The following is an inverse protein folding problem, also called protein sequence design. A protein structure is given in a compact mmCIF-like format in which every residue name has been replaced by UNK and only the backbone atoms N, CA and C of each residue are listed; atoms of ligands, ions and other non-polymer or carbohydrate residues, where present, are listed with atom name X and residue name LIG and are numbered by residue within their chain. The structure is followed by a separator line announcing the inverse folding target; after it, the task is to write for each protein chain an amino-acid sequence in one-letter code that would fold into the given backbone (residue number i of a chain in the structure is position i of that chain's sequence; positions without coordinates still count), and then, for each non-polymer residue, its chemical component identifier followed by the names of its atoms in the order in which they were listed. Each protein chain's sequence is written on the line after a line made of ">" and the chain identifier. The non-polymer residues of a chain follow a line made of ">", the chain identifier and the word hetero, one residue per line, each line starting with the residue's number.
data_IF_789179465258
#
_entry.id   IF_789179465258
#
_cell.length_a   1.000
_cell.length_b   1.000
_cell.length_c   1.000
_cell.angle_alpha   90.00
_cell.angle_beta   90.00
_cell.angle_gamma   90.00
#
_symmetry.space_group_name_H-M   'P 1'
#
loop_
_entity.id
_entity.type
_entity.pdbx_description
1 polymer ?
#
# COMPACT_ATOMS: atom_id res chain seq x y z
N UNK A 1 -19.03 -26.14 3.58
CA UNK A 1 -19.25 -24.28 2.96
C UNK A 1 -19.00 -24.38 2.00
N UNK A 2 -18.56 -25.14 0.94
CA UNK A 2 -18.66 -25.26 -0.56
C UNK A 2 -20.12 -25.36 -1.24
N UNK A 3 -20.99 -26.18 -0.61
CA UNK A 3 -22.22 -26.06 -1.23
C UNK A 3 -23.09 -24.82 -1.20
N UNK A 4 -22.54 -23.55 -0.24
CA UNK A 4 -23.75 -22.89 -0.15
C UNK A 4 -23.09 -21.50 -0.56
N UNK A 5 -21.23 -21.53 -0.98
CA UNK A 5 -20.54 -20.43 -1.77
C UNK A 5 -19.55 -21.76 -2.64
N UNK A 6 -20.23 -21.50 -4.01
CA UNK A 6 -20.04 -22.84 -5.10
C UNK A 6 -18.16 -21.88 -5.75
N UNK A 7 -17.88 -20.84 -4.88
CA UNK A 7 -16.82 -19.50 -5.53
C UNK A 7 -15.99 -20.52 -4.90
N UNK A 8 -16.14 -21.13 -3.49
CA UNK A 8 -14.71 -21.79 -3.02
C UNK A 8 -14.49 -22.90 -3.53
N UNK A 9 -15.56 -23.73 -4.47
CA UNK A 9 -14.91 -24.90 -5.20
C UNK A 9 -14.38 -24.74 -6.46
N UNK A 10 -14.77 -22.76 -7.23
CA UNK A 10 -14.34 -23.18 -8.44
C UNK A 10 -13.40 -22.35 -8.30
N UNK A 11 -12.62 -21.61 -7.15
CA UNK A 11 -11.14 -20.81 -7.10
C UNK A 11 -10.47 -21.83 -5.90
N UNK A 12 -10.68 -23.14 -5.54
CA UNK A 12 -10.09 -23.95 -4.58
C UNK A 12 -8.34 -24.12 -5.05
N UNK A 13 -8.49 -23.84 -6.16
CA UNK A 13 -6.62 -24.04 -6.84
C UNK A 13 -5.81 -22.87 -6.03
N UNK A 14 -6.79 -21.44 -6.62
CA UNK A 14 -5.86 -20.43 -6.02
C UNK A 14 -5.81 -20.38 -4.45
N UNK A 15 -6.99 -20.91 -3.49
CA UNK A 15 -7.34 -20.49 -2.51
C UNK A 15 -6.09 -21.27 -2.03
N UNK A 16 -5.50 -22.93 -1.95
CA UNK A 16 -4.53 -23.53 -1.95
C UNK A 16 -3.41 -22.94 -2.02
N UNK A 17 -2.95 -22.25 -3.56
CA UNK A 17 -1.60 -21.54 -3.51
C UNK A 17 -1.56 -20.42 -2.76
N UNK A 18 -2.46 -19.67 -2.77
CA UNK A 18 -2.22 -18.56 -2.08
C UNK A 18 -1.84 -18.92 -0.30
N UNK A 19 -2.36 -20.10 -0.33
CA UNK A 19 -2.12 -20.80 1.32
C UNK A 19 -0.67 -20.66 1.24
N UNK A 20 -0.37 -21.95 0.45
CA UNK A 20 0.70 -22.57 0.25
C UNK A 20 2.11 -21.51 0.02
N UNK A 21 1.81 -20.50 -0.37
CA UNK A 21 2.88 -19.18 -0.37
C UNK A 21 2.90 -18.14 0.80
N UNK A 22 1.63 -18.56 1.45
CA UNK A 22 1.76 -17.39 2.98
C UNK A 22 2.47 -18.16 4.22
N UNK A 23 2.14 -19.75 3.98
CA UNK A 23 3.09 -20.11 4.68
C UNK A 23 4.55 -20.53 4.43
N UNK A 24 4.64 -19.90 3.81
CA UNK A 24 6.41 -20.34 3.24
C UNK A 24 6.96 -19.13 3.63
N UNK A 25 5.92 -17.79 3.59
CA UNK A 25 6.58 -16.46 3.53
C UNK A 25 6.34 -16.50 5.62
N UNK A 26 5.48 -16.89 6.07
CA UNK A 26 5.42 -17.21 7.67
C UNK A 26 6.58 -17.86 7.87
N UNK A 27 6.87 -19.30 7.96
CA UNK A 27 7.91 -19.90 8.17
C UNK A 27 9.45 -18.84 8.11
N UNK A 28 9.39 -18.14 6.87
CA UNK A 28 10.75 -17.35 6.55
C UNK A 28 10.76 -16.20 7.35
N UNK A 29 9.76 -15.98 7.83
CA UNK A 29 9.57 -14.70 8.85
C UNK A 29 9.88 -15.24 10.44
N UNK A 30 9.65 -16.37 10.83
CA UNK A 30 9.60 -17.01 11.49
C UNK A 30 11.22 -17.53 11.72
N UNK A 31 11.81 -18.08 10.80
CA UNK A 31 13.04 -18.39 10.83
C UNK A 31 14.28 -17.19 11.55
N UNK A 32 13.80 -16.19 10.66
CA UNK A 32 14.42 -14.84 10.96
C UNK A 32 14.26 -14.38 12.22
N UNK A 33 12.97 -14.35 12.88
CA UNK A 33 12.45 -13.72 14.15
C UNK A 33 13.11 -14.95 15.34
N UNK A 34 13.55 -16.11 15.22
CA UNK A 34 14.12 -17.03 15.55
C UNK A 34 15.87 -16.65 16.02
N UNK A 35 16.25 -15.87 14.86
CA UNK A 35 17.68 -15.86 14.84
C UNK A 35 17.55 -14.41 15.20
N UNK A 36 17.09 -13.82 15.21
CA UNK A 36 16.58 -12.26 15.92
C UNK A 36 17.03 -11.90 17.15
N UNK A 37 15.92 -13.13 18.05
CA UNK A 37 15.83 -13.39 19.43
C UNK A 37 16.91 -14.07 20.22
N UNK A 38 17.50 -14.58 19.64
CA UNK A 38 18.50 -15.36 19.69
C UNK A 38 20.08 -14.54 19.91
N UNK A 39 19.87 -13.92 19.27
CA UNK A 39 20.87 -12.47 19.41
C UNK A 39 20.88 -11.37 20.08
N UNK A 40 19.08 -11.16 20.29
CA UNK A 40 18.79 -10.16 21.26
C UNK A 40 19.07 -10.60 23.04
N UNK A 41 18.79 -12.14 23.04
CA UNK A 41 19.39 -12.85 24.61
C UNK A 41 20.72 -12.22 24.50
N UNK A 42 21.69 -13.10 23.58
CA UNK A 42 22.47 -13.35 23.79
C UNK A 42 23.77 -11.53 24.63
N UNK A 43 23.25 -10.76 23.45
CA UNK A 43 23.27 -9.38 23.62
C UNK A 43 23.02 -8.55 25.22
N UNK A 44 21.55 -8.79 25.67
CA UNK A 44 21.35 -8.58 26.26
C UNK A 44 21.67 -8.79 27.38
N UNK A 45 22.13 -10.38 27.85
CA UNK A 45 23.10 -10.79 29.06
C UNK A 45 24.29 -10.33 28.93
N UNK A 46 24.96 -10.33 28.21
CA UNK A 46 26.19 -9.65 28.38
C UNK A 46 26.29 -7.86 28.58
N UNK A 47 25.02 -7.48 28.39
CA UNK A 47 24.95 -5.67 29.04
C UNK A 47 24.61 -5.41 29.92
N UNK A 48 23.30 -6.62 30.53
CA UNK A 48 22.07 -5.79 31.24
C UNK A 48 22.06 -7.44 32.45
N UNK A 49 22.86 -8.55 32.01
CA UNK A 49 22.48 -10.00 32.53
C UNK A 49 21.76 -10.23 32.83
N UNK A 50 20.58 -11.24 33.45
CA UNK A 50 19.04 -11.63 33.68
C UNK A 50 17.91 -10.65 33.98
N UNK A 51 18.08 -9.91 33.54
CA UNK A 51 17.61 -8.81 34.06
C UNK A 51 16.18 -8.53 32.29
N UNK A 52 14.81 -8.35 32.75
CA UNK A 52 13.47 -8.44 31.93
C UNK A 52 13.90 -7.75 30.45
N UNK A 53 13.73 -8.30 29.59
CA UNK A 53 13.45 -7.61 28.14
C UNK A 53 12.67 -6.36 28.10
N UNK A 54 13.41 -5.23 27.14
CA UNK A 54 12.32 -4.22 27.53
C UNK A 54 11.23 -4.82 26.33
N UNK A 55 10.13 -3.89 26.59
CA UNK A 55 9.02 -4.12 25.79
C UNK A 55 9.28 -3.25 24.15
N UNK A 56 10.10 -2.49 24.27
CA UNK A 56 10.71 -1.97 23.32
C UNK A 56 11.35 -3.03 22.12
N UNK A 57 12.15 -3.45 22.65
CA UNK A 57 13.40 -4.33 22.38
C UNK A 57 12.00 -6.05 21.48
N UNK A 58 11.40 -6.30 22.02
CA UNK A 58 10.28 -7.15 22.43
C UNK A 58 9.30 -6.64 20.64
N UNK A 59 8.96 -5.20 21.29
CA UNK A 59 8.31 -4.62 19.93
C UNK A 59 9.02 -4.56 18.69
N UNK A 60 10.42 -4.27 18.42
CA UNK A 60 11.21 -4.08 17.31
C UNK A 60 11.13 -5.40 17.04
N UNK A 61 11.30 -6.63 17.31
CA UNK A 61 11.09 -7.70 16.71
C UNK A 61 9.98 -8.53 16.14
N UNK A 62 8.62 -7.94 16.61
CA UNK A 62 7.59 -7.94 16.28
C UNK A 62 7.20 -7.51 15.00
N UNK A 63 7.40 -6.09 15.21
CA UNK A 63 7.08 -5.00 14.00
C UNK A 63 7.76 -5.17 12.83
N UNK A 64 9.46 -5.98 12.97
CA UNK A 64 10.35 -5.71 11.88
C UNK A 64 10.59 -6.92 11.49
N UNK A 65 10.39 -8.25 11.88
CA UNK A 65 10.43 -9.49 11.48
C UNK A 65 8.93 -10.40 11.44
N UNK A 66 8.19 -9.70 12.20
CA UNK A 66 6.41 -10.48 12.28
C UNK A 66 6.77 -11.46 13.07
N UNK A 67 7.80 -11.31 14.19
CA UNK A 67 7.61 -12.61 15.09
C UNK A 67 6.99 -12.26 16.52
N UNK A 68 5.78 -13.51 16.40
CA UNK A 68 4.94 -13.13 17.36
C UNK A 68 4.89 -12.70 19.16
N UNK A 69 4.70 -12.17 19.21
CA UNK A 69 4.90 -12.07 21.12
C UNK A 69 4.87 -13.27 21.72
N UNK A 70 3.88 -14.36 21.79
CA UNK A 70 4.05 -15.21 22.47
C UNK A 70 4.65 -16.62 22.05
N UNK A 71 5.50 -16.58 20.80
CA UNK A 71 6.71 -16.99 20.79
C UNK A 71 8.31 -16.13 21.05
N UNK A 72 8.25 -14.74 21.43
CA UNK A 72 9.45 -14.05 22.06
C UNK A 72 8.94 -14.67 23.87
N UNK A 73 8.03 -14.57 24.23
CA UNK A 73 8.01 -14.58 25.44
C UNK A 73 8.45 -16.46 25.56
N UNK A 74 8.12 -17.30 24.95
CA UNK A 74 8.75 -18.81 25.05
C UNK A 74 9.58 -19.15 25.03
N UNK A 75 10.61 -18.31 23.92
CA UNK A 75 12.23 -18.08 23.96
C UNK A 75 12.43 -17.57 25.07
N UNK A 76 11.93 -16.60 25.60
CA UNK A 76 13.03 -15.73 26.45
C UNK A 76 12.70 -16.74 27.95
N UNK A 77 11.08 -17.54 27.74
CA UNK A 77 11.37 -18.52 29.63
C UNK A 77 12.05 -19.96 29.04
N UNK A 78 12.23 -20.22 27.96
CA UNK A 78 13.73 -21.02 28.15
C UNK A 78 14.43 -20.56 28.50
N UNK A 79 14.95 -19.35 28.07
CA UNK A 79 16.30 -19.18 27.99
C UNK A 79 16.23 -17.78 29.71
N UNK A 80 15.34 -18.53 30.71
CA UNK A 80 15.11 -18.27 31.96
C UNK A 80 15.24 -16.61 31.98
N UNK A 81 14.75 -16.05 30.97
CA UNK A 81 14.47 -14.43 31.16
C UNK A 81 12.59 -14.05 31.01
N UNK A 82 12.05 -12.87 31.34
CA UNK A 82 11.36 -12.59 31.27
C UNK A 82 11.31 -10.96 30.18
N UNK A 83 9.90 -10.91 29.99
CA UNK A 83 9.24 -9.93 29.04
C UNK A 83 8.65 -8.61 29.76
N UNK A 84 9.21 -7.41 29.95
CA UNK A 84 8.29 -6.30 29.44
C UNK A 84 7.11 -6.29 29.00
N UNK A 85 5.99 -6.78 29.54
CA UNK A 85 4.65 -6.91 28.61
C UNK A 85 4.41 -5.90 28.41
N UNK A 86 4.08 -5.50 29.91
CA UNK A 86 3.29 -3.92 29.89
C UNK A 86 4.03 -2.65 28.58
N UNK A 87 4.94 -2.68 28.63
CA UNK A 87 5.75 -1.36 27.71
C UNK A 87 5.24 -2.34 26.53
N UNK A 88 5.39 -3.85 26.05
CA UNK A 88 5.22 -4.29 24.78
C UNK A 88 3.96 -3.67 24.33
N UNK A 89 2.68 -3.70 24.85
CA UNK A 89 1.74 -3.49 24.71
C UNK A 89 1.12 -1.89 24.44
N UNK A 90 2.02 -0.97 25.40
CA UNK A 90 1.91 -0.27 25.22
C UNK A 90 2.65 0.69 23.85
N UNK A 91 3.82 -0.03 23.41
CA UNK A 91 3.96 0.21 22.55
C UNK A 91 3.33 -0.26 21.20
N UNK A 92 2.69 -1.68 21.43
CA UNK A 92 1.89 -1.68 20.46
C UNK A 92 0.81 -0.88 19.72
N UNK A 93 0.10 -0.57 20.97
CA UNK A 93 -0.98 0.34 21.01
C UNK A 93 -0.95 2.33 20.16
N UNK A 94 0.29 2.46 20.56
CA UNK A 94 1.02 3.58 19.91
C UNK A 94 1.14 3.44 18.68
N UNK A 95 1.84 2.39 18.24
CA UNK A 95 1.98 2.10 16.19
C UNK A 95 0.57 2.34 16.08
N UNK A 96 -0.69 1.44 16.47
CA UNK A 96 -1.73 1.48 16.32
C UNK A 96 -2.04 2.35 16.42
N UNK A 97 -2.13 3.16 17.05
CA UNK A 97 -2.64 4.59 17.00
C UNK A 97 -2.03 5.50 15.73
N UNK A 98 -0.76 5.41 15.76
CA UNK A 98 -0.38 5.87 14.82
C UNK A 98 -0.61 5.71 13.02
N UNK A 99 -0.82 3.89 13.07
CA UNK A 99 -1.50 3.81 11.66
C UNK A 99 -2.93 4.55 11.74
N UNK A 100 -3.87 4.74 13.10
CA UNK A 100 -4.68 4.69 12.49
C UNK A 100 -5.35 6.11 12.24
N UNK A 101 -4.10 7.22 12.83
CA UNK A 101 -4.68 8.52 12.19
C UNK A 101 -3.90 8.84 10.95
N UNK A 102 -3.18 8.22 10.03
CA UNK A 102 -3.02 7.85 9.06
C UNK A 102 -4.00 7.65 8.24
N UNK A 103 -5.13 6.56 8.65
CA UNK A 103 -6.18 6.44 7.86
C UNK A 103 -7.26 7.18 7.91
N UNK A 104 -7.67 8.21 8.86
CA UNK A 104 -8.59 8.83 9.51
C UNK A 104 -8.69 9.96 8.21
N UNK A 105 -7.81 10.51 7.64
CA UNK A 105 -8.28 11.11 6.19
C UNK A 105 -9.11 10.31 5.51
N UNK A 106 -9.16 9.02 5.30
CA UNK A 106 -9.13 8.07 3.99
C UNK A 106 -10.85 8.23 3.13
N UNK A 107 -11.38 9.20 3.71
CA UNK A 107 -13.05 9.71 2.92
C UNK A 107 -13.07 10.52 2.60
N UNK A 108 -12.71 11.62 2.95
CA UNK A 108 -12.24 12.94 2.00
C UNK A 108 -11.05 13.48 1.16
N UNK A 109 -10.82 12.59 0.06
CA UNK A 109 -10.02 12.41 -0.76
C UNK A 109 -8.84 12.64 -0.47
N UNK A 110 -8.39 11.98 1.07
CA UNK A 110 -7.24 11.75 1.67
C UNK A 110 -5.94 12.97 0.58
N UNK A 111 -6.18 14.14 0.94
CA UNK A 111 -5.77 15.28 0.23
C UNK A 111 -5.02 15.78 1.62
N UNK A 112 -3.98 16.79 1.57
CA UNK A 112 -3.52 17.78 2.40
C UNK A 112 -4.57 18.73 2.34
N UNK A 113 -4.55 19.51 1.39
CA UNK A 113 -5.35 20.59 0.46
C UNK A 113 -5.45 20.45 -0.53
N UNK A 114 -6.67 21.80 -0.90
CA UNK A 114 -7.04 21.95 -2.13
C UNK A 114 -6.17 22.75 -3.01
N UNK A 115 -5.35 23.18 -2.54
CA UNK A 115 -4.26 24.25 -3.28
C UNK A 115 -3.45 23.18 -5.10
N UNK A 116 -3.26 24.05 -5.55
CA UNK A 116 -3.21 23.80 -7.31
C UNK A 116 -2.27 22.96 -7.49
N UNK A 117 -0.89 22.30 -6.55
CA UNK A 117 -0.49 21.66 -6.97
C UNK A 117 -0.65 20.05 -6.25
N UNK A 118 -1.35 20.06 -5.06
CA UNK A 118 -2.05 19.15 -4.94
C UNK A 118 -3.44 18.63 -6.04
N UNK A 119 -3.61 19.54 -6.46
CA UNK A 119 -5.00 19.16 -7.24
C UNK A 119 -3.91 18.28 -8.48
N UNK A 120 -2.84 19.42 -8.86
CA UNK A 120 -1.73 18.72 -10.17
C UNK A 120 -1.61 17.16 -10.05
N UNK A 121 -1.27 16.87 -8.37
CA UNK A 121 -0.37 15.69 -7.98
C UNK A 121 -1.35 14.89 -8.27
N UNK A 122 -2.64 15.25 -7.74
CA UNK A 122 -3.90 13.94 -7.71
C UNK A 122 -4.52 13.59 -9.30
N UNK A 123 -4.40 14.06 -10.33
CA UNK A 123 -4.63 14.30 -11.46
C UNK A 123 -3.75 13.51 -12.13
N UNK A 124 -1.52 13.41 -11.86
CA UNK A 124 -1.46 12.56 -12.23
C UNK A 124 -1.41 11.69 -11.64
N UNK A 125 -1.55 11.65 -10.79
CA UNK A 125 -2.02 10.19 -9.88
C UNK A 125 -2.71 8.74 -10.67
N UNK A 126 -3.76 9.60 -11.19
CA UNK A 126 -4.70 8.61 -12.03
C UNK A 126 -4.11 8.14 -13.78
N UNK A 127 -3.04 9.10 -13.81
CA UNK A 127 -2.26 9.01 -15.46
C UNK A 127 -0.83 7.61 -15.49
N UNK A 128 -0.62 8.18 -13.81
CA UNK A 128 -0.06 6.97 -13.25
C UNK A 128 -0.36 5.55 -12.92
N UNK A 129 -1.40 5.43 -12.49
CA UNK A 129 -2.25 4.36 -12.26
C UNK A 129 -2.61 3.24 -13.67
N UNK A 130 -2.90 4.49 -14.39
CA UNK A 130 -3.52 4.00 -15.93
C UNK A 130 -2.29 3.72 -16.53
N UNK A 131 -1.26 4.36 -16.57
CA UNK A 131 0.30 3.68 -17.02
C UNK A 131 0.38 2.94 -16.81
N UNK A 132 0.86 2.45 -15.32
CA UNK A 132 1.13 1.15 -14.61
C UNK A 132 0.65 -0.11 -15.00
N UNK A 133 -0.40 0.29 -14.90
CA UNK A 133 -2.01 -0.96 -15.52
C UNK A 133 -1.50 -1.14 -17.05
N UNK A 134 -1.26 -0.59 -17.83
CA UNK A 134 -1.39 -1.07 -19.26
C UNK A 134 0.12 -1.41 -19.54
N UNK A 135 1.21 -1.24 -18.59
CA UNK A 135 2.85 -1.66 -18.98
C UNK A 135 2.67 -3.12 -17.95
N UNK A 136 2.60 -2.83 -16.64
CA UNK A 136 2.54 -4.13 -16.06
C UNK A 136 1.54 -5.22 -16.20
N UNK A 137 0.12 -5.04 -16.20
CA UNK A 137 -0.86 -5.64 -16.47
C UNK A 137 -1.94 -5.15 -15.55
N UNK A 138 -3.25 -5.62 -15.38
CA UNK A 138 -4.48 -5.48 -15.37
C UNK A 138 -4.30 -5.45 -13.35
N UNK A 139 -3.65 -6.78 -13.06
CA UNK A 139 -3.38 -6.70 -11.93
C UNK A 139 -2.80 -5.89 -10.63
N UNK A 140 -2.46 -4.58 -11.54
CA UNK A 140 -1.93 -3.39 -10.65
C UNK A 140 -3.20 -2.43 -10.38
N UNK A 141 -3.71 -3.02 -8.77
CA UNK A 141 -4.28 -1.37 -7.99
C UNK A 141 -4.06 -1.23 -7.18
N UNK A 142 -4.48 0.06 -6.81
CA UNK A 142 -3.81 0.92 -5.84
C UNK A 142 -4.13 0.17 -4.39
N UNK A 143 -3.17 0.42 -3.40
CA UNK A 143 -3.15 -0.15 -2.41
C UNK A 143 -3.03 0.87 -0.83
N UNK A 144 -2.59 1.98 -1.63
CA UNK A 144 -2.71 3.75 -0.94
C UNK A 144 -2.01 4.44 -1.88
N UNK A 145 -2.00 5.36 -1.67
CA UNK A 145 -1.87 7.18 -2.03
C UNK A 145 -1.70 7.84 -0.86
N UNK A 146 -0.82 9.01 -1.42
CA UNK A 146 0.10 10.47 -0.52
C UNK A 146 0.26 11.23 -1.15
N UNK A 147 -0.19 12.22 -1.44
CA UNK A 147 0.23 13.73 -2.06
C UNK A 147 0.22 14.91 -0.83
N UNK A 148 1.59 15.27 -1.35
CA UNK A 148 1.93 16.36 -0.34
C UNK A 148 2.79 17.56 -1.37
N UNK A 149 2.51 19.06 -1.32
CA UNK A 149 3.16 19.94 -2.11
C UNK A 149 4.22 19.94 -3.08
N UNK A 150 5.57 18.80 -2.20
CA UNK A 150 6.93 18.36 -2.74
C UNK A 150 6.26 17.02 -3.79
N UNK A 151 5.53 16.10 -3.18
CA UNK A 151 5.63 14.72 -4.36
C UNK A 151 4.25 14.05 -4.31
N UNK A 152 4.21 13.06 -5.18
CA UNK A 152 3.26 12.12 -5.06
C UNK A 152 4.06 10.81 -4.69
N UNK A 153 3.32 9.92 -3.60
CA UNK A 153 3.53 8.60 -3.21
C UNK A 153 2.07 8.05 -4.05
N UNK A 154 2.70 6.37 -4.43
CA UNK A 154 1.37 5.97 -5.26
C UNK A 154 2.14 4.16 -4.63
N UNK A 155 1.15 3.92 -3.94
CA UNK A 155 1.29 2.15 -3.70
C UNK A 155 0.36 1.50 -4.10
N UNK A 156 1.18 0.20 -4.90
CA UNK A 156 0.10 -0.51 -5.65
C UNK A 156 0.59 -2.43 -5.49
N UNK A 157 -0.54 -3.03 -6.47
CA UNK A 157 -0.18 -4.53 -5.76
C UNK A 157 0.69 -4.38 -7.48
N UNK A 158 2.26 -5.19 -6.59
CA UNK A 158 3.39 -5.75 -7.67
C UNK A 158 3.94 -6.81 -6.58
N UNK A 159 4.30 -7.55 -7.69
CA UNK A 159 5.47 -8.28 -6.39
C UNK A 159 6.69 -8.05 -6.67
N UNK A 160 6.77 -7.44 -7.91
CA UNK A 160 8.44 -7.33 -8.23
C UNK A 160 9.13 -5.84 -8.40
N UNK A 161 10.20 -6.02 -8.60
CA UNK A 161 10.98 -4.39 -8.51
C UNK A 161 10.56 -4.20 -10.36
N UNK A 162 10.38 -3.15 -10.37
CA UNK A 162 10.16 -3.01 -11.53
C UNK A 162 11.35 -2.37 -12.44
N UNK A 163 11.50 -2.66 -13.81
CA UNK A 163 12.84 -2.56 -14.45
C UNK A 163 13.43 -0.54 -15.12
N UNK A 164 14.40 -0.64 -14.88
CA UNK A 164 14.53 0.75 -15.26
C UNK A 164 13.62 1.12 -17.08
N UNK A 165 13.74 -0.22 -16.96
CA UNK A 165 13.14 -0.07 -18.70
C UNK A 165 11.43 0.49 -18.57
N UNK A 166 10.82 -0.54 -17.62
CA UNK A 166 9.06 -0.07 -17.38
C UNK A 166 9.14 1.48 -16.33
N UNK A 167 10.09 1.69 -15.56
CA UNK A 167 10.21 3.18 -15.08
C UNK A 167 10.49 3.95 -16.63
N UNK A 168 11.07 3.28 -16.91
CA UNK A 168 11.00 4.93 -18.16
C UNK A 168 9.55 4.76 -19.02
N UNK A 169 9.37 3.50 -19.56
CA UNK A 169 8.18 3.22 -20.19
C UNK A 169 6.72 4.37 -19.64
N UNK A 170 6.52 3.89 -18.47
CA UNK A 170 5.40 4.21 -17.19
C UNK A 170 5.59 5.82 -17.32
N UNK A 171 6.93 6.41 -17.12
CA UNK A 171 7.23 7.93 -16.96
C UNK A 171 7.01 8.31 -18.13
N UNK A 172 7.15 7.84 -19.84
CA UNK A 172 7.02 8.19 -20.83
C UNK A 172 5.85 8.57 -21.37
N UNK A 173 5.02 7.22 -21.25
CA UNK A 173 3.67 7.26 -20.80
C UNK A 173 2.69 8.44 -20.72
N UNK A 174 2.44 8.49 -19.11
CA UNK A 174 2.24 9.95 -18.30
C UNK A 174 2.31 11.25 -19.31
N UNK A 175 3.71 11.18 -19.64
CA UNK A 175 3.86 12.34 -20.54
C UNK A 175 3.28 12.68 -21.72
N UNK A 176 3.58 11.49 -22.34
CA UNK A 176 2.58 11.95 -23.49
C UNK A 176 1.50 11.89 -23.57
N UNK A 177 0.77 11.31 -22.41
CA UNK A 177 -0.92 11.94 -22.16
C UNK A 177 -0.79 13.57 -21.81
N UNK A 178 -0.01 13.65 -20.90
CA UNK A 178 0.18 15.66 -20.71
C UNK A 178 -0.01 15.69 -21.83
N UNK A 179 1.00 15.89 -22.79
CA UNK A 179 1.04 16.31 -24.09
C UNK A 179 0.55 15.86 -25.00
N UNK A 180 -0.99 15.53 -24.96
CA UNK A 180 -1.76 15.64 -25.32
C UNK A 180 -2.89 16.57 -25.16
N UNK A 181 -2.72 17.32 -24.27
CA UNK A 181 -3.60 17.91 -23.67
C UNK A 181 -4.65 17.81 -23.27
N UNK A 182 -5.22 16.74 -22.59
CA UNK A 182 -6.33 15.88 -22.61
C UNK A 182 -7.75 16.51 -21.27
N UNK A 183 -8.58 17.10 -21.89
CA UNK A 183 -9.88 17.67 -21.05
C UNK A 183 -10.30 16.60 -19.96
N UNK A 184 -10.23 16.88 -18.42
CA UNK A 184 -10.59 16.04 -17.64
C UNK A 184 -12.21 16.18 -17.54
N UNK A 185 -13.25 15.53 -18.14
CA UNK A 185 -14.42 15.01 -17.94
C UNK A 185 -14.94 14.71 -16.87
N UNK A 186 -16.23 14.81 -16.31
CA UNK A 186 -16.31 14.45 -14.87
C UNK A 186 -17.78 14.25 -15.24
N UNK A 187 -18.41 13.46 -14.64
CA UNK A 187 -19.39 12.72 -14.61
C UNK A 187 -20.52 12.00 -13.24
N UNK A 188 -21.28 12.48 -12.86
CA UNK A 188 -22.16 11.85 -11.72
C UNK A 188 -22.73 10.68 -12.03
N UNK A 189 -22.61 9.68 -11.70
CA UNK A 189 -23.84 8.43 -12.29
C UNK A 189 -24.02 7.42 -11.32
N UNK A 190 -24.81 6.67 -11.07
CA UNK A 190 -24.67 5.03 -10.53
C UNK A 190 -23.69 4.39 -10.20
N UNK A 191 -23.04 3.86 -9.18
CA UNK A 191 -22.11 3.23 -8.91
C UNK A 191 -21.94 1.93 -10.12
N UNK A 192 -23.24 1.16 -10.35
CA UNK A 192 -23.06 0.16 -11.56
C UNK A 192 -23.09 0.03 -12.70
N UNK A 193 -23.03 2.00 -13.40
CA UNK A 193 -23.02 2.17 -14.53
C UNK A 193 -21.76 2.42 -14.87
N UNK A 194 -21.10 3.35 -13.29
CA UNK A 194 -19.62 3.44 -13.81
C UNK A 194 -18.82 2.12 -14.05
N UNK A 195 -19.06 1.03 -13.01
CA UNK A 195 -18.49 -0.47 -13.12
C UNK A 195 -18.84 -0.82 -14.37
N UNK A 196 -19.73 -0.63 -14.86
CA UNK A 196 -20.20 -0.80 -16.60
C UNK A 196 -19.44 -0.24 -17.87
N UNK A 197 -19.07 1.16 -17.41
CA UNK A 197 -18.45 1.82 -18.15
C UNK A 197 -16.72 1.90 -18.28
N UNK A 198 -16.73 0.56 -17.26
CA UNK A 198 -14.74 0.37 -16.93
C UNK A 198 -14.40 1.12 -16.40
N UNK A 199 -14.94 2.23 -15.65
CA UNK A 199 -14.41 3.04 -14.75
C UNK A 199 -13.89 2.25 -13.60
N UNK A 200 -12.60 2.50 -12.85
CA UNK A 200 -11.64 2.10 -11.96
C UNK A 200 -12.79 2.09 -10.92
N UNK A 201 -13.02 0.97 -10.18
CA UNK A 201 -13.32 1.22 -8.41
C UNK A 201 -11.91 0.38 -7.75
N UNK A 202 -12.31 0.74 -6.26
CA UNK A 202 -11.22 0.20 -5.21
C UNK A 202 -11.90 -0.68 -4.43
N UNK A 203 -11.19 -1.99 -4.66
CA UNK A 203 -11.82 -3.27 -3.59
C UNK A 203 -11.62 -2.76 -2.22
N UNK A 204 -12.81 -3.18 -1.41
CA UNK A 204 -12.77 -2.62 -0.11
C UNK A 204 -13.23 -1.51 0.32
N UNK A 205 -13.62 -1.06 -0.81
CA UNK A 205 -14.21 1.00 -0.51
C UNK A 205 -15.75 0.28 -0.49
N UNK A 206 -15.98 1.42 0.27
CA UNK A 206 -18.47 1.15 0.09
C UNK A 206 -18.45 2.33 -0.53
N UNK A 207 -19.12 2.05 -1.67
CA UNK A 207 -19.14 3.44 -2.48
C UNK A 207 -21.14 3.81 -2.34
N UNK A 208 -21.03 5.16 -2.50
CA UNK A 208 -22.35 5.37 -2.57
C UNK A 208 -23.18 5.03 -3.46
N UNK A 209 -24.86 5.18 -3.93
CA UNK A 209 -25.22 4.75 -4.97
C UNK A 209 -24.97 5.50 -6.21
N UNK A 210 -24.96 6.86 -6.09
CA UNK A 210 -24.31 7.73 -7.11
C UNK A 210 -22.68 7.93 -6.36
N UNK A 211 -22.20 8.15 -7.90
CA UNK A 211 -20.30 8.42 -7.72
C UNK A 211 -20.25 9.01 -8.57
N UNK A 212 -19.39 9.80 -8.67
CA UNK A 212 -17.95 10.87 -9.81
C UNK A 212 -16.84 9.95 -10.10
N UNK A 213 -17.52 9.86 -11.42
CA UNK A 213 -16.16 9.19 -12.45
C UNK A 213 -15.19 10.67 -13.24
N UNK A 214 -13.84 10.59 -12.81
CA UNK A 214 -13.33 11.74 -13.66
C UNK A 214 -12.87 10.29 -14.80
N UNK A 215 -12.91 11.15 -16.34
CA UNK A 215 -12.03 10.62 -16.99
C UNK A 215 -11.27 11.81 -17.70
N UNK A 216 -9.80 11.00 -18.29
CA UNK A 216 -8.95 11.52 -19.18
C UNK A 216 -9.05 10.88 -20.34
N UNK A 217 -9.77 11.56 -21.24
CA UNK A 217 -9.99 10.90 -22.40
C UNK A 217 -10.27 9.35 -22.39
N UNK A 218 -10.20 8.27 -23.59
CA UNK A 218 -10.14 6.86 -22.86
C UNK A 218 -8.84 6.26 -22.68
N UNK A 219 -8.21 6.94 -21.75
CA UNK A 219 -7.08 6.35 -21.23
C UNK A 219 -6.77 6.58 -19.73
N UNK A 220 -7.70 7.20 -19.23
CA UNK A 220 -8.41 6.69 -17.51
C UNK A 220 -9.49 7.14 -16.73
N UNK A 221 -10.33 6.56 -16.43
CA UNK A 221 -11.61 6.21 -15.96
C UNK A 221 -11.92 5.81 -14.88
N UNK A 222 -11.68 6.88 -13.42
CA UNK A 222 -11.90 6.23 -12.14
C UNK A 222 -12.85 6.90 -11.21
N UNK A 223 -13.52 6.18 -10.37
CA UNK A 223 -14.41 7.12 -9.61
C UNK A 223 -13.70 7.54 -8.43
N UNK A 224 -13.60 8.62 -8.23
CA UNK A 224 -12.99 9.25 -7.50
C UNK A 224 -13.78 10.81 -7.08
N UNK A 225 -13.43 11.32 -5.49
CA UNK A 225 -14.30 12.31 -4.99
C UNK A 225 -12.98 13.27 -5.02
N UNK A 226 -11.89 13.58 -4.89
CA UNK A 226 -11.19 14.78 -5.12
C UNK A 226 -10.98 15.75 -6.02
N UNK A 227 -10.53 16.98 -6.19
CA UNK A 227 -9.78 18.04 -6.73
C UNK A 227 -9.36 17.36 -7.85
N UNK A 228 -9.41 17.79 -8.93
CA UNK A 228 -8.46 17.67 -10.61
C UNK A 228 -8.45 19.16 -11.09
N UNK A 229 -7.57 19.06 -12.01
CA UNK A 229 -7.01 19.87 -13.16
C UNK A 229 -8.26 19.85 -13.96
N UNK A 230 -8.11 20.68 -15.25
CA UNK A 230 -9.01 20.73 -16.25
C UNK A 230 -8.65 20.10 -17.69
N UNK A 231 -7.10 19.97 -17.55
CA UNK A 231 -6.82 19.46 -18.44
C UNK A 231 -5.69 19.21 -18.05
N UNK A 232 -4.92 18.09 -18.60
CA UNK A 232 -3.66 17.29 -18.26
C UNK A 232 -2.60 18.27 -18.68
N UNK A 233 -2.13 19.49 -19.83
CA UNK A 233 -1.61 20.44 -20.02
C UNK A 233 -1.18 21.00 -18.95
N UNK A 234 -1.77 21.01 -17.74
CA UNK A 234 -1.59 21.64 -16.72
C UNK A 234 -0.49 21.30 -15.75
N UNK A 235 -0.18 19.86 -15.74
CA UNK A 235 0.42 18.87 -15.05
C UNK A 235 2.15 19.25 -15.65
N UNK A 236 2.62 20.26 -16.55
CA UNK A 236 3.83 20.02 -16.77
C UNK A 236 4.53 18.93 -17.10
N UNK A 237 5.69 18.61 -16.29
CA UNK A 237 6.60 17.26 -17.22
C UNK A 237 6.52 16.27 -15.26
N UNK A 238 6.08 15.33 -15.92
CA UNK A 238 6.30 13.88 -14.37
C UNK A 238 7.36 13.39 -14.88
N UNK A 239 7.67 13.11 -12.96
CA UNK A 239 9.07 12.27 -13.31
C UNK A 239 8.78 11.48 -12.20
N UNK A 240 9.23 10.31 -12.28
CA UNK A 240 9.69 8.96 -11.19
C UNK A 240 10.65 9.36 -10.71
N UNK A 241 10.74 9.49 -9.33
CA UNK A 241 12.05 9.67 -8.40
C UNK A 241 12.73 8.32 -7.84
N UNK A 242 11.75 7.55 -7.24
CA UNK A 242 12.45 6.56 -6.47
C UNK A 242 10.84 5.50 -6.26
N UNK A 243 11.28 4.00 -6.58
CA UNK A 243 10.64 2.95 -6.47
C UNK A 243 10.85 2.30 -5.09
N UNK A 244 10.45 1.65 -4.35
CA UNK A 244 10.76 0.42 -3.35
C UNK A 244 9.67 -0.24 -3.29
N UNK A 245 9.68 -1.47 -1.87
CA UNK A 245 8.80 -2.24 -1.33
C UNK A 245 7.89 -1.64 -0.38
N UNK A 246 6.99 -2.04 -0.80
CA UNK A 246 5.95 -1.66 0.19
C UNK A 246 5.12 -3.20 1.48
N UNK A 247 6.17 -3.87 1.11
CA UNK A 247 5.60 -4.96 1.37
C UNK A 247 4.23 -6.28 1.19
N UNK A 248 4.67 -7.39 1.61
CA UNK A 248 2.91 -8.09 0.66
C UNK A 248 2.81 -7.87 -0.54
N UNK A 249 4.04 -7.72 -1.31
CA UNK A 249 3.51 -8.27 -2.70
C UNK A 249 3.26 -6.89 -3.04
N UNK A 250 3.64 -5.78 -2.55
CA UNK A 250 3.26 -4.16 -3.23
C UNK A 250 4.28 -4.01 -3.10
N UNK A 251 4.22 -2.94 -3.86
CA UNK A 251 5.25 -1.65 -4.70
C UNK A 251 4.94 -0.10 -4.38
N UNK A 252 5.83 0.93 -4.25
CA UNK A 252 5.66 2.01 -4.12
C UNK A 252 6.54 2.97 -4.87
N UNK A 253 5.85 4.04 -5.89
CA UNK A 253 6.50 4.85 -6.35
C UNK A 253 6.41 6.20 -6.11
N UNK A 254 7.31 7.60 -6.12
CA UNK A 254 7.35 8.18 -5.63
C UNK A 254 7.75 8.90 -6.83
N UNK A 255 7.13 10.63 -7.02
CA UNK A 255 7.25 11.31 -8.22
C UNK A 255 6.60 12.83 -7.95
N UNK A 256 7.13 13.63 -9.08
CA UNK A 256 7.14 14.98 -8.73
C UNK A 256 6.63 15.34 -10.35
N UNK A 257 6.09 16.48 -9.97
CA UNK A 257 5.50 17.40 -11.53
C UNK A 257 6.81 18.55 -11.58
N UNK A 258 7.53 18.86 -12.73
CA UNK A 258 8.17 20.32 -12.57
C UNK A 258 7.62 20.96 -13.90
#
# INVERSE_FOLDING_TARGET
>A
YAGIYPELNENKDKIFSILAAEENRFRKSLDKGLNEINKLIVRHRKEHGDVAISGKEAFDLYQSYGFPVEMIEEELKKNNLSLDRAEFDLKKQLHQQLSQTLSAGKFKSGLADHSEIITKYHTATHLLHASLRKILGDHVQQSGSNITFERLRFDFSHSDKLTDEQIKLVTNLVNDQINKKIDITVNSMKFTDAQKSGALAFFGNKYPEIVTVYKMGDFSAEVCTGPHIKNTSELGKFTITKQESAGGGKRRIYAILE
#
